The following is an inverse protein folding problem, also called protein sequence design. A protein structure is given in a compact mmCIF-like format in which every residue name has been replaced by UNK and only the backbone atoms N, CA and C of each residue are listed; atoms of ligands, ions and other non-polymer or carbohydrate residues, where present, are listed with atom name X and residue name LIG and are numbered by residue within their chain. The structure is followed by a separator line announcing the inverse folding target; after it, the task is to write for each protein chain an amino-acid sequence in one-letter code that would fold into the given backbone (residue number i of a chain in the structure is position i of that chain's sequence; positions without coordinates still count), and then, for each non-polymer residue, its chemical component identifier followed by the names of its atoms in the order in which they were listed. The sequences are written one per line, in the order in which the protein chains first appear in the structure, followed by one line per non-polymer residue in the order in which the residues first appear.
data_IF_036710963283
#
_entry.id   IF_036710963283
#
_cell.length_a   1.000
_cell.length_b   1.000
_cell.length_c   1.000
_cell.angle_alpha   90.00
_cell.angle_beta   90.00
_cell.angle_gamma   90.00
#
_symmetry.space_group_name_H-M   'P 1'
#
loop_
_entity.id
_entity.type
_entity.pdbx_description
1 polymer ?
#
# COMPACT_ATOMS: atom_id res chain seq x y z
N UNK A 1 -12.68 19.55 -19.01
CA UNK A 1 -11.41 19.29 -18.99
C UNK A 1 -12.14 17.87 -19.91
N UNK A 2 -11.41 17.01 -20.88
CA UNK A 2 -11.72 15.81 -21.17
C UNK A 2 -12.05 14.71 -19.93
N UNK A 3 -13.26 13.69 -20.00
CA UNK A 3 -13.17 12.56 -19.33
C UNK A 3 -12.00 12.41 -19.52
N UNK A 4 -10.89 12.07 -20.38
CA UNK A 4 -9.49 10.74 -19.99
C UNK A 4 -8.65 11.61 -19.17
N UNK A 5 -8.76 12.48 -20.03
CA UNK A 5 -7.64 13.50 -19.01
C UNK A 5 -7.81 13.68 -17.61
N UNK A 6 -9.15 13.72 -17.16
CA UNK A 6 -9.48 13.58 -15.63
C UNK A 6 -9.82 12.19 -15.03
N UNK A 7 -9.51 11.24 -15.85
CA UNK A 7 -9.26 10.09 -15.29
C UNK A 7 -8.05 9.37 -15.21
N UNK A 8 -6.97 10.00 -16.00
CA UNK A 8 -5.85 10.16 -15.67
C UNK A 8 -4.84 10.49 -14.89
N UNK A 9 -5.75 11.69 -14.36
CA UNK A 9 -5.60 12.76 -13.23
C UNK A 9 -5.50 12.30 -11.77
N UNK A 10 -7.16 11.50 -12.28
CA UNK A 10 -7.80 10.70 -10.67
C UNK A 10 -6.51 9.72 -10.48
N UNK A 11 -6.20 9.23 -11.06
CA UNK A 11 -4.90 7.69 -10.99
C UNK A 11 -3.75 7.88 -10.56
N UNK A 12 -3.30 9.19 -10.91
CA UNK A 12 -2.11 9.66 -11.04
C UNK A 12 -2.13 10.63 -8.88
N UNK A 13 -3.16 10.88 -9.18
CA UNK A 13 -3.25 11.89 -7.75
C UNK A 13 -4.02 10.34 -6.42
N UNK A 14 -4.47 9.40 -7.13
CA UNK A 14 -4.74 8.32 -6.21
C UNK A 14 -3.48 7.91 -6.17
N UNK A 15 -2.61 7.84 -7.02
CA UNK A 15 -1.08 6.61 -6.41
C UNK A 15 -0.46 7.75 -5.32
N UNK A 16 -0.20 8.91 -5.52
CA UNK A 16 0.57 10.44 -5.17
C UNK A 16 -0.17 10.29 -3.80
N UNK A 17 -1.38 10.34 -3.51
CA UNK A 17 -2.15 10.38 -1.84
C UNK A 17 -1.51 8.85 -1.49
N UNK A 18 -2.14 7.65 -2.01
CA UNK A 18 -2.14 6.72 -1.36
C UNK A 18 -0.27 6.53 -1.00
N UNK A 19 0.72 6.69 -2.08
CA UNK A 19 2.06 6.48 -1.79
C UNK A 19 2.73 7.71 -0.03
N UNK A 20 1.63 9.04 0.08
CA UNK A 20 2.05 9.65 1.04
C UNK A 20 1.59 8.73 2.63
N UNK A 21 0.04 8.29 2.13
CA UNK A 21 -0.57 8.07 3.47
C UNK A 21 0.51 6.30 3.93
N UNK A 22 0.98 5.09 3.02
CA UNK A 22 1.96 4.37 3.01
C UNK A 22 3.11 4.72 3.78
N UNK A 23 4.02 5.90 3.10
CA UNK A 23 5.08 6.10 3.45
C UNK A 23 4.88 7.41 5.13
N UNK A 24 3.92 7.69 5.20
CA UNK A 24 3.47 8.30 6.61
C UNK A 24 2.99 7.22 7.55
N UNK A 25 3.03 5.84 7.96
CA UNK A 25 2.61 4.74 7.97
C UNK A 25 4.05 4.13 8.49
N UNK A 26 4.51 3.72 7.43
CA UNK A 26 6.04 3.38 7.86
C UNK A 26 6.94 4.19 8.07
N UNK A 27 7.03 5.45 8.27
CA UNK A 27 7.58 6.48 8.90
C UNK A 27 7.60 6.44 10.55
N UNK A 28 6.26 5.98 10.91
CA UNK A 28 5.82 6.56 11.93
C UNK A 28 6.51 4.87 12.40
N UNK A 29 6.20 4.06 11.65
CA UNK A 29 6.71 2.51 12.63
C UNK A 29 7.59 2.47 13.85
N UNK A 30 8.18 2.47 13.38
CA UNK A 30 9.80 2.50 14.08
C UNK A 30 9.84 2.97 15.30
N UNK A 31 8.93 4.10 15.84
CA UNK A 31 8.75 5.01 17.19
C UNK A 31 7.52 4.64 17.79
N UNK A 32 6.76 3.41 17.40
CA UNK A 32 5.62 2.43 17.96
C UNK A 32 6.22 0.83 18.13
N UNK A 33 6.64 0.29 16.84
CA UNK A 33 7.35 -0.88 17.36
C UNK A 33 8.62 -0.68 16.59
N UNK A 34 9.43 -1.08 17.81
CA UNK A 34 10.77 -1.00 17.43
C UNK A 34 11.57 -1.83 16.74
N UNK A 35 12.70 -1.73 15.43
CA UNK A 35 13.55 -2.92 15.33
C UNK A 35 13.78 -4.03 16.38
N UNK A 36 13.98 -5.28 15.72
CA UNK A 36 14.69 -6.00 16.73
C UNK A 36 15.90 -5.68 17.20
N UNK A 37 16.39 -6.37 18.07
CA UNK A 37 17.74 -5.44 18.92
C UNK A 37 18.78 -6.31 17.75
N UNK A 38 20.09 -5.34 17.42
CA UNK A 38 20.77 -5.34 16.52
C UNK A 38 20.41 -5.21 15.42
N UNK A 39 19.20 -5.09 14.68
CA UNK A 39 18.94 -4.92 13.24
C UNK A 39 19.06 -3.14 12.74
N UNK A 40 19.90 -2.88 12.06
CA UNK A 40 19.51 -1.64 10.74
C UNK A 40 18.05 -1.62 9.84
N UNK A 41 17.30 -1.21 10.17
CA UNK A 41 16.46 -0.74 9.06
C UNK A 41 15.70 0.12 8.62
N UNK A 42 16.92 0.85 8.58
CA UNK A 42 17.11 2.42 8.04
C UNK A 42 17.44 2.43 6.72
N UNK A 43 18.43 1.18 6.15
CA UNK A 43 18.55 1.02 4.81
C UNK A 43 18.23 -0.37 3.88
N UNK A 44 17.79 -0.48 3.09
CA UNK A 44 17.42 -1.56 2.11
C UNK A 44 18.15 -2.85 2.57
N UNK A 45 19.55 -2.65 2.15
CA UNK A 45 20.69 -3.64 2.86
C UNK A 45 20.56 -3.99 4.27
N UNK A 46 20.12 -3.62 5.54
CA UNK A 46 20.10 -3.43 6.08
C UNK A 46 18.91 -4.18 6.67
N UNK A 47 17.38 -3.66 6.26
CA UNK A 47 16.44 -3.90 6.64
C UNK A 47 16.13 -5.59 5.93
N UNK A 48 17.00 -5.98 4.88
CA UNK A 48 16.67 -7.32 4.26
C UNK A 48 17.49 -8.54 4.85
N UNK A 49 18.99 -7.67 5.54
CA UNK A 49 19.42 -8.55 6.61
C UNK A 49 18.65 -8.45 7.53
N UNK A 50 17.98 -7.77 8.45
CA UNK A 50 17.35 -8.11 9.59
C UNK A 50 16.21 -8.91 9.46
N UNK A 51 15.64 -9.09 8.53
CA UNK A 51 13.75 -9.68 8.06
C UNK A 51 13.96 -11.17 8.88
N UNK A 52 15.22 -11.73 8.68
CA UNK A 52 14.87 -13.10 9.54
C UNK A 52 14.59 -12.95 11.28
N UNK A 53 14.86 -11.27 11.70
CA UNK A 53 14.67 -11.65 13.18
C UNK A 53 13.22 -10.76 13.46
N UNK A 54 12.42 -10.48 12.76
CA UNK A 54 10.97 -10.16 12.51
C UNK A 54 10.14 -11.25 13.00
N UNK A 55 9.91 -10.83 14.54
CA UNK A 55 8.53 -11.58 15.05
C UNK A 55 7.57 -10.73 14.23
N UNK A 56 6.06 -11.62 14.34
CA UNK A 56 4.93 -11.09 13.61
C UNK A 56 4.17 -9.60 14.09
N UNK A 57 4.62 -9.06 15.04
CA UNK A 57 3.83 -7.62 15.91
C UNK A 57 5.08 -6.74 14.33
N UNK A 58 5.76 -6.74 13.85
CA UNK A 58 6.69 -6.39 12.76
C UNK A 58 6.52 -6.14 11.89
N UNK A 59 4.91 -6.67 11.55
CA UNK A 59 4.60 -7.02 9.99
C UNK A 59 3.10 -5.85 9.97
N UNK A 60 2.74 -5.72 11.24
CA UNK A 60 1.67 -4.69 11.64
C UNK A 60 1.47 -3.14 10.46
N UNK A 61 3.23 -2.67 11.11
CA UNK A 61 2.38 -1.11 10.23
C UNK A 61 3.08 -1.78 8.95
N UNK A 62 3.66 -2.88 7.87
CA UNK A 62 3.83 -2.89 6.59
C UNK A 62 2.42 -2.90 5.85
N UNK A 63 1.98 -4.18 6.89
CA UNK A 63 0.14 -4.31 6.54
C UNK A 63 -0.74 -3.25 6.36
N UNK A 64 -0.68 -2.59 7.22
CA UNK A 64 -1.35 -1.31 7.82
C UNK A 64 -0.92 -0.30 6.35
N UNK A 65 0.01 0.05 6.05
CA UNK A 65 0.64 0.97 5.08
C UNK A 65 0.18 0.54 3.79
N UNK A 66 0.66 -0.79 3.07
CA UNK A 66 -0.20 -1.28 1.96
C UNK A 66 -1.56 -1.34 1.92
N UNK A 67 -2.73 -2.08 2.85
CA UNK A 67 -3.76 -1.34 3.17
C UNK A 67 -4.62 -0.09 3.03
N UNK A 68 -3.89 0.64 4.02
CA UNK A 68 -4.67 2.03 3.80
C UNK A 68 -4.30 2.93 2.89
N UNK A 69 -3.14 2.81 2.70
CA UNK A 69 -2.18 3.36 1.36
C UNK A 69 -3.30 3.29 0.10
N UNK A 70 -3.25 1.84 -0.63
CA UNK A 70 -4.37 1.16 -1.66
C UNK A 70 -5.80 2.22 -1.24
N UNK A 71 -6.02 2.01 -0.18
CA UNK A 71 -7.90 2.27 0.57
C UNK A 71 -7.99 3.93 0.03
N UNK A 72 -6.99 4.15 0.31
CA UNK A 72 -6.90 5.89 0.34
C UNK A 72 -6.74 6.03 -0.97
N UNK A 73 -5.95 5.77 -1.71
CA UNK A 73 -5.59 6.08 -2.85
C UNK A 73 -6.38 5.87 -3.75
N UNK A 74 -7.17 4.91 -3.54
CA UNK A 74 -8.15 4.18 -4.81
C UNK A 74 -9.68 5.09 -4.67
N UNK A 75 -10.04 5.26 -2.77
CA UNK A 75 -11.18 6.49 -3.10
C UNK A 75 -10.59 8.08 -2.93
N UNK A 76 -9.57 8.55 -3.45
CA UNK A 76 -9.30 9.95 -3.79
C UNK A 76 -9.47 9.42 -5.89
N UNK A 77 -8.94 8.60 -5.89
CA UNK A 77 -9.19 8.11 -7.78
C UNK A 77 -10.44 8.16 -8.11
N UNK A 78 -11.78 7.36 -7.37
CA UNK A 78 -12.69 7.65 -7.49
C UNK A 78 -13.60 8.46 -7.07
N UNK A 79 -12.86 9.60 -6.60
CA UNK A 79 -13.80 10.94 -6.31
C UNK A 79 -13.54 11.87 -7.49
N UNK A 80 -12.32 11.82 -8.09
CA UNK A 80 -12.14 12.79 -8.78
C UNK A 80 -12.09 11.94 -10.14
N UNK A 81 -12.31 10.49 -10.33
CA UNK A 81 -12.87 9.84 -11.86
C UNK A 81 -13.77 10.58 -12.42
N UNK A 82 -13.71 11.17 -13.86
CA UNK A 82 -15.11 11.55 -14.24
C UNK A 82 -16.05 9.85 -14.48
N UNK A 83 -15.53 8.97 -15.19
CA UNK A 83 -16.15 7.93 -15.87
C UNK A 83 -15.65 6.89 -15.34
N UNK A 84 -15.71 5.60 -14.99
CA UNK A 84 -15.53 4.17 -14.86
C UNK A 84 -15.02 3.73 -13.34
N UNK A 85 -15.08 4.75 -12.48
CA UNK A 85 -14.82 4.92 -11.64
C UNK A 85 -14.28 3.92 -10.42
N UNK A 86 -14.91 2.65 -10.88
CA UNK A 86 -14.31 1.42 -9.82
C UNK A 86 -13.41 0.67 -10.65
N UNK A 87 -13.34 1.28 -12.15
CA UNK A 87 -11.85 0.77 -13.16
C UNK A 87 -10.85 1.40 -12.52
N UNK A 88 -11.11 2.56 -11.61
CA UNK A 88 -9.81 3.57 -11.86
C UNK A 88 -9.78 3.43 -10.34
N UNK A 89 -10.12 2.76 -9.61
CA UNK A 89 -10.06 2.44 -7.99
C UNK A 89 -8.86 1.02 -8.30
N UNK A 90 -9.89 -0.19 -9.33
CA UNK A 90 -9.05 -1.29 -9.44
C UNK A 90 -7.79 -1.15 -9.74
N UNK A 91 -7.25 -0.09 -10.68
CA UNK A 91 -5.93 0.51 -11.27
C UNK A 91 -4.99 0.83 -9.90
N UNK A 92 -5.42 1.23 -9.10
CA UNK A 92 -4.73 1.63 -8.01
C UNK A 92 -4.37 1.03 -7.25
N UNK A 93 -5.38 -0.03 -7.09
CA UNK A 93 -5.21 -1.63 -6.18
C UNK A 93 -3.97 -2.53 -7.07
N UNK A 94 -3.81 -2.33 -8.49
CA UNK A 94 -3.14 -2.99 -8.95
C UNK A 94 -1.97 -2.69 -8.81
N UNK A 95 -1.74 -0.87 -9.11
CA UNK A 95 -0.60 -0.65 -9.42
C UNK A 95 0.36 -0.98 -7.61
N UNK A 96 -0.34 -0.63 -6.89
CA UNK A 96 0.04 -1.09 -5.13
C UNK A 96 0.29 -2.49 -4.91
N UNK A 97 -0.74 -3.39 -5.32
CA UNK A 97 -0.39 -4.80 -5.84
C UNK A 97 1.16 -5.15 -6.43
N UNK A 98 1.46 -4.30 -7.49
CA UNK A 98 2.66 -5.21 -8.30
C UNK A 98 3.62 -4.35 -7.25
N UNK A 99 3.85 -3.43 -6.52
CA UNK A 99 4.83 -2.14 -5.82
C UNK A 99 4.86 -3.55 -4.47
N UNK A 100 3.86 -3.88 -3.86
CA UNK A 100 3.89 -4.90 -2.30
C UNK A 100 4.13 -5.93 -3.40
N UNK A 101 3.83 -6.39 -4.07
CA UNK A 101 4.98 -8.20 -4.42
C UNK A 101 6.06 -7.92 -4.92
N UNK A 102 6.58 -6.67 -5.35
CA UNK A 102 7.78 -6.57 -5.86
C UNK A 102 8.62 -6.57 -4.53
N UNK A 103 8.36 -5.60 -3.41
CA UNK A 103 8.63 -5.55 -2.33
C UNK A 103 8.67 -7.12 -1.51
N UNK A 104 7.54 -8.15 -1.17
CA UNK A 104 8.24 -8.78 -0.79
C UNK A 104 9.33 -10.44 -1.32
N UNK A 105 9.01 -9.64 -2.80
CA UNK A 105 10.18 -10.59 -3.88
C UNK A 105 11.57 -9.87 -3.18
N UNK A 106 11.55 -9.20 -2.92
CA UNK A 106 13.45 -8.45 -3.06
C UNK A 106 13.73 -9.02 -1.52
N UNK A 107 12.58 -8.13 -0.10
CA UNK A 107 13.08 -8.87 1.47
C UNK A 107 12.60 -10.38 1.38
N UNK A 108 11.96 -10.86 0.75
CA UNK A 108 11.47 -12.71 1.29
C UNK A 108 10.62 -11.82 2.80
N UNK A 109 10.36 -12.93 3.69
CA UNK A 109 9.29 -12.81 4.45
C UNK A 109 8.66 -14.48 4.70
N UNK A 110 7.81 -14.48 6.05
CA UNK A 110 6.73 -15.54 5.89
C UNK A 110 5.53 -15.38 5.67
N UNK A 111 5.38 -16.76 5.03
CA UNK A 111 4.18 -17.19 4.14
C UNK A 111 3.06 -16.61 4.74
N UNK A 112 2.91 -16.70 5.95
CA UNK A 112 1.18 -16.41 6.45
C UNK A 112 1.24 -14.70 5.92
N UNK A 113 2.35 -14.24 6.07
CA UNK A 113 1.94 -12.56 5.75
C UNK A 113 2.12 -12.29 4.41
N UNK A 114 3.07 -12.93 3.69
CA UNK A 114 2.86 -13.14 1.43
C UNK A 114 0.85 -12.82 1.63
N UNK A 115 0.17 -14.04 2.05
CA UNK A 115 -0.71 -14.28 1.96
C UNK A 115 -1.58 -13.38 2.46
N UNK A 116 -1.34 -12.96 3.71
CA UNK A 116 -2.83 -12.03 3.77
C UNK A 116 -2.07 -10.31 2.92
N UNK A 117 -1.22 -10.08 2.87
CA UNK A 117 -1.03 -8.86 2.76
C UNK A 117 -1.50 -8.88 0.87
N UNK A 118 -1.24 -9.78 0.19
CA UNK A 118 -1.49 -10.03 -1.40
C UNK A 118 -3.22 -9.99 -1.55
N UNK A 119 -3.29 -11.10 -0.51
CA UNK A 119 -4.93 -11.05 -0.31
C UNK A 119 -5.91 -9.82 0.07
N UNK A 120 -5.68 -9.26 1.11
CA UNK A 120 -6.28 -8.23 1.37
C UNK A 120 -6.15 -6.76 0.71
N UNK A 121 -4.39 -6.72 1.23
CA UNK A 121 -4.44 -5.28 1.17
C UNK A 121 -3.92 -4.17 0.31
N UNK A 122 -4.18 -5.05 -0.85
CA UNK A 122 -4.74 -4.68 -2.35
C UNK A 122 -6.27 -4.39 -2.88
N UNK A 123 -6.22 -5.62 -3.69
CA UNK A 123 -7.59 -5.24 -4.46
C UNK A 123 -8.91 -5.22 -3.74
N UNK A 124 -8.98 -5.99 -2.56
CA UNK A 124 -9.79 -5.94 -1.58
C UNK A 124 -10.10 -4.31 -0.87
N UNK A 125 -9.20 -3.83 -0.70
CA UNK A 125 -9.05 -2.17 0.18
C UNK A 125 -9.42 -1.33 -1.23
N UNK A 126 -8.89 -1.32 -2.37
CA UNK A 126 -9.39 -0.51 -3.48
C UNK A 126 -10.80 -0.79 -3.94
N UNK A 127 -11.18 -1.90 -3.66
CA UNK A 127 -12.78 -2.19 -3.89
C UNK A 127 -12.87 -1.28 -3.18
N UNK A 128 -13.02 -1.82 -1.74
CA UNK A 128 -13.72 -1.27 -0.51
C UNK A 128 -13.40 0.69 -0.64
N UNK A 129 -12.40 1.44 -1.26
CA UNK A 129 -11.73 2.84 -1.37
C UNK A 129 -13.05 3.24 -2.58
N UNK A 130 -12.70 2.30 -3.47
CA UNK A 130 -14.37 2.82 -4.42
C UNK A 130 -15.65 2.70 -3.56
N UNK A 131 -16.09 1.64 -2.85
CA UNK A 131 -17.39 1.32 -2.07
C UNK A 131 -17.55 2.72 -1.23
N UNK A 132 -16.72 3.02 -0.51
CA UNK A 132 -16.80 4.40 0.27
C UNK A 132 -16.55 5.70 -0.37
N UNK A 133 -16.11 5.85 -2.01
CA UNK A 133 -16.10 6.93 -2.62
C UNK A 133 -17.14 7.14 -3.65
N UNK A 134 -17.78 6.07 -3.80
CA UNK A 134 -18.72 6.26 -4.99
C UNK A 134 -20.12 7.01 -4.55
N UNK A 135 -20.41 7.07 -3.32
CA UNK A 135 -21.55 8.52 -3.01
C UNK A 135 -21.05 9.77 -3.89
#
# INVERSE_FOLDING_TARGET
MNPVVKNILAVVAGVVVGSIVNMGIIMISGSIIPPPEGGDITTMEGLKATMHLFEPKHFIFPFLAHALGTLVGAFVATKIAASRKMLMALVIGLFFLIGGTANIAMLGGPMWFTALDIIVAYMPMAFLGWVLAKK
#
